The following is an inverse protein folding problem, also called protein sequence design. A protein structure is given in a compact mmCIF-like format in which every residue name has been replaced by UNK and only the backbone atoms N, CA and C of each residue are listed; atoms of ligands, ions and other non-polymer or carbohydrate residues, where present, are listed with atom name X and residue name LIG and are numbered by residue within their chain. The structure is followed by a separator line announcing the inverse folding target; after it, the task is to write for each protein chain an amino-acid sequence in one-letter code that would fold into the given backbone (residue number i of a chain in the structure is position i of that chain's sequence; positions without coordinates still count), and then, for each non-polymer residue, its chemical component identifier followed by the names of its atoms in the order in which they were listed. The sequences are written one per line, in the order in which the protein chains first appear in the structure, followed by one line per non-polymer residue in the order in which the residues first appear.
data_IF_862594740121
#
_entry.id   IF_862594740121
#
_cell.length_a   1.000
_cell.length_b   1.000
_cell.length_c   1.000
_cell.angle_alpha   90.00
_cell.angle_beta   90.00
_cell.angle_gamma   90.00
#
_symmetry.space_group_name_H-M   'P 1'
#
loop_
_entity.id
_entity.type
_entity.pdbx_description
1 polymer ?
#
# COMPACT_ATOMS: atom_id res chain seq x y z
N UNK A 1 -13.11 -52.94 -44.75
CA UNK A 1 -12.76 -52.81 -43.39
C UNK A 1 -11.51 -51.93 -43.06
N UNK A 2 -9.71 -52.73 -43.45
CA UNK A 2 -8.84 -51.95 -43.36
C UNK A 2 -8.27 -50.61 -42.96
N UNK A 3 -9.57 -49.79 -43.53
CA UNK A 3 -9.17 -47.97 -43.12
C UNK A 3 -10.08 -47.76 -41.71
N UNK A 4 -11.11 -48.54 -41.82
CA UNK A 4 -11.82 -48.14 -39.97
C UNK A 4 -11.02 -48.70 -38.91
N UNK A 5 -9.73 -49.59 -38.94
CA UNK A 5 -9.19 -50.19 -37.62
C UNK A 5 -8.28 -49.03 -37.58
N UNK A 6 -7.27 -48.24 -38.62
CA UNK A 6 -6.43 -46.97 -37.96
C UNK A 6 -7.25 -46.13 -37.61
N UNK A 7 -8.42 -45.67 -38.26
CA UNK A 7 -8.95 -44.43 -37.32
C UNK A 7 -9.69 -44.80 -36.11
N UNK A 8 -9.95 -45.55 -35.55
CA UNK A 8 -9.95 -45.92 -34.23
C UNK A 8 -8.80 -46.05 -33.19
N UNK A 9 -7.20 -46.76 -34.07
CA UNK A 9 -6.67 -46.31 -33.33
C UNK A 9 -6.12 -44.75 -32.61
N UNK A 10 -6.07 -44.57 -33.77
CA UNK A 10 -5.73 -42.62 -33.46
C UNK A 10 -6.44 -41.86 -32.07
N UNK A 11 -7.75 -42.38 -32.38
CA UNK A 11 -8.50 -41.83 -31.20
C UNK A 11 -8.38 -42.57 -30.09
N UNK A 12 -7.56 -43.11 -29.78
CA UNK A 12 -7.68 -44.08 -28.67
C UNK A 12 -6.14 -43.59 -28.48
N UNK A 13 -5.28 -43.13 -28.46
CA UNK A 13 -4.23 -42.41 -28.34
C UNK A 13 -4.24 -41.08 -28.00
N UNK A 14 -5.10 -40.32 -28.53
CA UNK A 14 -5.25 -38.83 -27.98
C UNK A 14 -5.97 -38.34 -27.14
N UNK A 15 -6.73 -39.56 -27.20
CA UNK A 15 -7.92 -39.64 -25.85
C UNK A 15 -7.64 -39.98 -24.11
N UNK A 16 -5.97 -41.68 -24.52
CA UNK A 16 -5.05 -41.40 -23.58
C UNK A 16 -4.33 -40.07 -23.10
N UNK A 17 -3.74 -39.77 -23.68
CA UNK A 17 -2.71 -38.63 -23.83
C UNK A 17 -3.76 -37.26 -23.11
N UNK A 18 -4.48 -37.00 -23.62
CA UNK A 18 -5.20 -35.75 -23.10
C UNK A 18 -5.90 -36.61 -21.13
N UNK A 19 -6.42 -37.45 -21.04
CA UNK A 19 -6.58 -38.39 -19.83
C UNK A 19 -5.59 -38.20 -18.89
N UNK A 20 -4.06 -38.68 -19.23
CA UNK A 20 -2.89 -38.61 -18.26
C UNK A 20 -2.44 -37.01 -18.15
N UNK A 21 -3.13 -36.42 -19.54
CA UNK A 21 -2.66 -34.96 -18.93
C UNK A 21 -3.46 -34.12 -17.87
N UNK A 22 -4.92 -34.47 -17.72
CA UNK A 22 -5.67 -34.30 -17.20
C UNK A 22 -5.73 -34.50 -15.57
N UNK A 23 -5.28 -35.80 -16.18
CA UNK A 23 -4.82 -36.48 -14.11
C UNK A 23 -3.40 -36.06 -13.65
N UNK A 24 -3.03 -35.33 -14.15
CA UNK A 24 -1.32 -35.15 -13.61
C UNK A 24 -1.53 -33.60 -13.24
N UNK A 25 -2.37 -33.44 -11.60
CA UNK A 25 -2.07 -32.69 -11.14
C UNK A 25 -0.87 -32.21 -9.88
N UNK A 26 -0.25 -33.31 -10.18
CA UNK A 26 1.23 -33.20 -8.91
C UNK A 26 2.48 -33.44 -9.77
N UNK A 27 2.71 -32.79 -10.14
CA UNK A 27 4.28 -32.96 -10.42
C UNK A 27 4.92 -32.28 -9.46
N UNK A 28 5.79 -33.08 -8.64
CA UNK A 28 6.90 -32.36 -8.22
C UNK A 28 7.81 -32.24 -8.58
N UNK A 29 7.88 -30.72 -8.99
CA UNK A 29 9.64 -30.34 -9.22
C UNK A 29 10.58 -30.45 -8.78
N UNK A 30 10.73 -32.07 -8.94
CA UNK A 30 12.48 -32.30 -8.35
C UNK A 30 13.53 -30.83 -8.72
N UNK A 31 13.77 -30.22 -7.46
CA UNK A 31 14.95 -29.64 -7.91
C UNK A 31 16.38 -30.23 -7.37
N UNK A 32 17.10 -30.72 -7.74
CA UNK A 32 18.58 -31.38 -7.85
C UNK A 32 19.19 -30.36 -6.83
N UNK A 33 18.91 -31.18 -5.76
CA UNK A 33 19.57 -30.90 -4.18
C UNK A 33 20.91 -31.66 -4.39
N UNK A 34 22.07 -30.78 -4.34
CA UNK A 34 23.57 -31.52 -4.40
C UNK A 34 23.72 -31.49 -3.60
N UNK A 35 24.06 -32.32 -2.27
CA UNK A 35 23.98 -32.28 -0.70
C UNK A 35 25.42 -32.07 -0.55
N UNK A 36 25.88 -31.36 0.25
CA UNK A 36 27.22 -30.81 0.92
C UNK A 36 26.81 -30.13 2.54
N UNK A 37 27.44 -30.21 3.44
CA UNK A 37 27.08 -30.33 4.76
C UNK A 37 27.56 -28.94 5.45
N UNK A 38 26.57 -28.54 5.85
CA UNK A 38 26.56 -27.16 7.20
C UNK A 38 27.57 -25.97 6.87
N UNK A 39 27.33 -25.14 6.20
CA UNK A 39 26.54 -23.96 6.57
C UNK A 39 25.67 -22.99 5.75
N UNK A 40 24.41 -23.24 6.17
CA UNK A 40 22.93 -22.54 5.43
C UNK A 40 23.31 -21.30 6.22
N UNK A 41 24.41 -20.23 5.44
CA UNK A 41 24.32 -18.74 5.16
C UNK A 41 23.03 -18.88 4.36
N UNK A 42 21.80 -18.53 4.79
CA UNK A 42 21.16 -17.69 4.56
C UNK A 42 21.72 -16.27 3.63
N UNK A 43 21.55 -16.65 2.15
CA UNK A 43 21.83 -15.30 1.92
C UNK A 43 21.39 -14.04 2.04
N UNK A 44 21.72 -13.18 2.72
CA UNK A 44 21.08 -11.59 3.35
C UNK A 44 20.17 -11.60 2.48
N UNK A 45 18.73 -11.52 2.45
CA UNK A 45 17.70 -10.95 1.84
C UNK A 45 17.86 -9.69 1.06
N UNK A 46 18.76 -9.67 0.14
CA UNK A 46 19.14 -8.52 -0.66
C UNK A 46 17.63 -7.36 -0.57
N UNK A 47 16.93 -7.12 0.43
CA UNK A 47 15.52 -6.36 0.13
C UNK A 47 15.58 -5.60 -1.10
N UNK A 48 15.25 -5.65 -2.12
CA UNK A 48 15.26 -4.99 -3.30
C UNK A 48 14.24 -3.48 -2.85
N UNK A 49 15.62 -2.62 -3.32
CA UNK A 49 14.58 -1.39 -2.71
C UNK A 49 14.55 -0.50 -4.08
N UNK A 50 12.72 0.03 -3.80
CA UNK A 50 12.70 0.37 -5.06
C UNK A 50 13.19 2.30 -5.63
N UNK A 51 14.09 1.98 -6.38
CA UNK A 51 14.93 2.96 -6.95
C UNK A 51 13.94 4.06 -8.12
N UNK A 52 13.78 4.97 -8.61
CA UNK A 52 13.23 5.91 -9.27
C UNK A 52 14.43 7.10 -9.58
N UNK A 53 15.50 7.18 -8.89
CA UNK A 53 16.39 7.87 -9.01
C UNK A 53 16.85 8.29 -10.65
N UNK A 54 16.79 7.05 -11.19
CA UNK A 54 16.55 7.42 -12.99
C UNK A 54 15.70 7.93 -14.06
N UNK A 55 14.14 7.73 -12.89
CA UNK A 55 12.92 8.43 -13.68
C UNK A 55 12.92 10.08 -13.34
N UNK A 56 11.70 10.63 -14.36
CA UNK A 56 11.64 12.12 -14.32
C UNK A 56 10.19 12.17 -14.58
N UNK A 57 9.76 13.39 -14.84
CA UNK A 57 8.25 14.17 -15.26
C UNK A 57 6.85 12.78 -14.30
N UNK A 58 6.34 13.10 -15.53
CA UNK A 58 5.42 11.73 -15.12
C UNK A 58 5.74 10.50 -15.00
N UNK A 59 6.46 9.64 -15.33
CA UNK A 59 7.14 8.36 -15.29
C UNK A 59 7.52 8.33 -13.65
N UNK A 60 8.14 9.48 -13.66
CA UNK A 60 8.67 9.07 -11.91
C UNK A 60 7.20 9.68 -10.74
N UNK A 61 6.30 10.25 -11.72
CA UNK A 61 5.07 10.87 -10.52
C UNK A 61 4.25 9.25 -10.37
N UNK A 62 3.88 8.77 -11.75
CA UNK A 62 2.92 7.34 -11.78
C UNK A 62 3.58 6.39 -10.83
N UNK A 63 5.09 6.32 -10.98
CA UNK A 63 6.14 5.58 -10.55
C UNK A 63 6.17 5.61 -8.87
N UNK A 64 6.00 7.02 -8.34
CA UNK A 64 5.99 6.95 -6.80
C UNK A 64 4.61 6.49 -6.44
N UNK A 65 3.29 6.84 -7.42
CA UNK A 65 1.77 7.01 -6.52
C UNK A 65 2.18 5.91 -6.59
N UNK A 66 2.37 5.23 -7.65
CA UNK A 66 1.86 3.23 -7.48
C UNK A 66 2.65 2.80 -6.06
N UNK A 67 3.69 2.86 -6.38
CA UNK A 67 4.18 2.29 -4.98
C UNK A 67 4.31 2.86 -3.97
N UNK A 68 3.76 3.95 -3.55
CA UNK A 68 3.28 4.17 -2.28
C UNK A 68 1.72 3.47 -2.21
N UNK A 69 1.29 3.84 -2.89
CA UNK A 69 -0.69 2.05 -2.88
C UNK A 69 0.00 1.07 -2.68
N UNK A 70 1.28 0.43 -3.61
CA UNK A 70 1.13 -1.02 -3.54
C UNK A 70 1.97 -1.58 -1.95
N UNK A 71 2.51 -0.72 -1.31
CA UNK A 71 2.76 -0.34 0.04
C UNK A 71 1.48 -0.07 1.00
N UNK A 72 0.45 0.33 0.69
CA UNK A 72 -0.55 0.91 1.59
C UNK A 72 -0.88 0.08 2.16
N UNK A 73 -1.39 -0.05 3.34
CA UNK A 73 -1.75 -1.27 4.52
C UNK A 73 -2.30 -0.48 5.82
N UNK A 74 -3.44 -1.36 6.07
CA UNK A 74 -3.50 -0.90 7.61
C UNK A 74 -2.93 -1.99 8.77
N UNK A 75 -2.39 -1.36 9.75
CA UNK A 75 -1.81 -1.75 10.95
C UNK A 75 -2.76 -1.33 12.03
N UNK A 76 -2.89 -2.28 13.10
CA UNK A 76 -3.14 -1.88 14.53
C UNK A 76 -2.56 -2.28 15.60
N UNK A 77 -2.07 -1.86 16.60
CA UNK A 77 -1.76 -1.61 17.89
C UNK A 77 -2.62 -0.75 18.72
N UNK A 78 -3.25 -1.94 19.81
CA UNK A 78 -3.91 -1.64 21.18
C UNK A 78 -5.14 -1.18 20.48
N UNK A 79 -5.95 -0.33 20.87
CA UNK A 79 -7.40 0.18 19.86
C UNK A 79 -6.62 1.55 18.99
N UNK A 80 -5.41 1.93 18.50
CA UNK A 80 -5.09 2.78 17.45
C UNK A 80 -4.94 2.08 16.30
N UNK A 81 -5.54 2.31 15.21
CA UNK A 81 -5.02 2.78 14.14
C UNK A 81 -4.07 3.04 12.37
N UNK A 82 -2.92 2.97 12.16
CA UNK A 82 -2.28 3.10 11.60
C UNK A 82 -2.05 2.89 9.86
N UNK A 83 -1.45 3.59 9.25
CA UNK A 83 -1.83 3.35 8.11
C UNK A 83 0.02 3.58 7.15
N UNK A 84 0.47 2.47 6.92
CA UNK A 84 1.54 2.53 6.33
C UNK A 84 1.73 2.46 5.02
N UNK A 85 2.94 2.93 4.31
CA UNK A 85 2.71 3.17 2.87
C UNK A 85 4.00 2.63 1.98
N UNK A 86 4.18 2.39 0.85
CA UNK A 86 5.38 1.97 0.21
C UNK A 86 6.33 2.90 0.37
N UNK A 87 7.68 2.92 0.73
CA UNK A 87 9.20 3.57 0.63
C UNK A 87 9.56 3.21 -0.94
N UNK A 88 10.47 4.58 -1.41
CA UNK A 88 10.76 4.25 -2.75
C UNK A 88 12.11 5.08 -2.19
N UNK A 89 13.15 5.48 -3.29
CA UNK A 89 14.46 5.97 -3.57
C UNK A 89 14.03 6.91 -4.54
N UNK A 90 14.52 8.49 -4.81
CA UNK A 90 14.36 9.48 -5.90
C UNK A 90 15.77 9.49 -5.89
N UNK A 91 15.84 10.97 -6.86
CA UNK A 91 17.03 11.30 -6.89
C UNK A 91 16.61 12.63 -6.27
N UNK A 92 17.38 13.05 -5.56
CA UNK A 92 17.87 14.49 -4.65
C UNK A 92 18.33 16.01 -5.25
N UNK A 93 18.14 16.76 -5.01
CA UNK A 93 18.32 17.77 -5.35
C UNK A 93 20.04 18.25 -5.73
N UNK A 94 20.53 17.64 -5.12
CA UNK A 94 22.21 17.22 -5.25
C UNK A 94 22.41 16.07 -6.64
N UNK A 95 21.84 15.16 -6.87
CA UNK A 95 21.88 14.33 -7.98
C UNK A 95 21.98 13.13 -7.27
N UNK A 96 22.32 12.69 -5.89
CA UNK A 96 22.53 12.01 -5.53
C UNK A 96 20.81 10.97 -4.81
N UNK A 97 21.06 9.49 -4.56
CA UNK A 97 20.12 8.84 -4.52
C UNK A 97 19.39 9.67 -2.80
N UNK A 98 18.27 9.35 -2.84
CA UNK A 98 17.48 9.90 -1.65
C UNK A 98 16.65 9.08 -1.64
N UNK A 99 16.31 8.58 0.24
CA UNK A 99 14.73 8.26 0.58
C UNK A 99 13.92 9.29 0.45
N UNK A 100 12.60 8.77 0.00
CA UNK A 100 11.52 9.25 0.04
C UNK A 100 11.13 10.55 1.09
N UNK A 101 11.28 9.94 2.37
CA UNK A 101 11.33 10.68 3.66
C UNK A 101 12.77 11.40 4.06
N UNK A 102 13.77 11.54 3.48
CA UNK A 102 14.75 12.89 3.19
C UNK A 102 14.20 13.64 2.95
N UNK A 103 13.45 13.57 1.51
CA UNK A 103 12.89 14.71 0.78
C UNK A 103 12.02 15.22 0.99
N UNK A 104 10.49 14.36 1.56
CA UNK A 104 9.45 14.85 2.05
C UNK A 104 9.36 14.89 3.68
N UNK A 105 9.22 15.45 3.97
CA UNK A 105 9.49 15.45 6.13
C UNK A 105 7.80 14.86 6.60
N UNK A 106 6.86 15.04 5.84
CA UNK A 106 5.36 15.48 6.15
C UNK A 106 4.49 14.29 5.30
N UNK A 107 3.71 13.66 5.89
CA UNK A 107 3.17 12.54 4.98
C UNK A 107 0.98 13.39 5.28
N UNK A 108 0.07 13.93 4.66
CA UNK A 108 -0.98 14.07 5.00
C UNK A 108 -2.19 12.97 4.80
N UNK A 109 -2.70 12.09 4.90
CA UNK A 109 -3.61 11.15 4.59
C UNK A 109 -5.13 12.44 4.89
N UNK A 110 -5.89 12.04 3.95
CA UNK A 110 -7.13 12.58 3.59
C UNK A 110 -8.23 11.50 3.53
N UNK A 111 -8.83 11.34 4.53
CA UNK A 111 -10.02 10.18 4.28
C UNK A 111 -11.91 10.88 4.62
N UNK A 112 -12.72 9.75 3.98
CA UNK A 112 -14.40 10.73 3.90
C UNK A 112 -15.07 9.58 4.57
N UNK A 113 -15.25 9.98 5.63
CA UNK A 113 -16.59 8.81 6.85
C UNK A 113 -17.73 8.59 5.86
N UNK A 114 -18.11 7.32 6.54
CA UNK A 114 -18.91 7.07 5.71
C UNK A 114 -20.35 7.14 6.69
N UNK A 115 -21.45 7.75 6.68
CA UNK A 115 -22.78 8.24 7.40
C UNK A 115 -23.36 9.15 7.16
N UNK A 116 -23.94 10.13 7.45
CA UNK A 116 -25.14 11.31 7.44
C UNK A 116 -24.51 12.50 7.02
N UNK A 117 -24.87 12.87 5.95
CA UNK A 117 -24.27 13.84 5.32
C UNK A 117 -24.11 15.15 5.95
N UNK A 118 -23.49 16.47 6.52
CA UNK A 118 -23.82 17.77 6.79
C UNK A 118 -24.28 18.73 5.86
N UNK A 119 -25.11 19.14 5.41
CA UNK A 119 -25.64 20.29 4.41
C UNK A 119 -25.15 19.63 3.35
N UNK A 120 -25.03 18.69 2.82
CA UNK A 120 -24.76 17.67 1.77
C UNK A 120 -23.54 17.35 1.66
N UNK A 121 -22.41 17.77 2.57
CA UNK A 121 -21.20 17.06 2.37
C UNK A 121 -21.09 15.78 3.73
N UNK A 122 -20.18 15.18 3.13
CA UNK A 122 -19.62 13.93 3.96
C UNK A 122 -18.68 14.50 4.96
N UNK A 123 -18.46 13.72 6.15
CA UNK A 123 -17.20 13.74 7.28
C UNK A 123 -16.41 13.65 6.81
N UNK A 124 -15.30 14.55 6.86
CA UNK A 124 -13.94 14.85 6.34
C UNK A 124 -13.06 14.52 7.54
N UNK A 125 -11.96 13.71 7.56
CA UNK A 125 -10.46 13.37 8.48
C UNK A 125 -9.48 13.47 7.36
N UNK A 126 -8.97 15.01 8.00
CA UNK A 126 -6.73 14.79 7.82
C UNK A 126 -6.10 14.52 8.82
N UNK A 127 -5.17 13.60 8.62
CA UNK A 127 -4.22 13.03 9.33
C UNK A 127 -3.08 13.31 8.93
N UNK A 128 -2.49 14.46 9.21
CA UNK A 128 -1.11 14.72 9.00
C UNK A 128 0.26 14.52 10.07
N UNK A 129 1.26 13.26 9.65
CA UNK A 129 2.20 12.94 10.41
C UNK A 129 3.54 13.00 9.71
N UNK A 130 4.92 12.41 10.53
CA UNK A 130 5.98 12.56 10.00
C UNK A 130 6.37 11.03 9.28
N UNK A 131 7.06 11.83 8.14
CA UNK A 131 7.40 10.85 7.20
C UNK A 131 8.72 10.22 7.56
N UNK A 132 8.42 8.90 8.08
CA UNK A 132 9.69 8.02 8.83
C UNK A 132 9.67 6.86 8.01
N UNK A 133 11.35 6.37 7.77
CA UNK A 133 11.69 4.97 7.52
C UNK A 133 10.79 4.04 8.52
N UNK A 134 10.37 3.10 8.14
CA UNK A 134 10.17 2.24 8.43
C UNK A 134 11.26 1.27 9.17
N UNK A 135 11.40 0.10 9.85
CA UNK A 135 12.22 -1.26 9.80
C UNK A 135 12.59 -1.78 8.87
N UNK A 136 11.58 -1.74 7.96
CA UNK A 136 11.49 -2.39 6.65
C UNK A 136 12.02 -1.18 5.63
N UNK A 137 12.93 -0.85 5.05
CA UNK A 137 13.43 -0.44 4.26
C UNK A 137 12.43 0.46 2.85
N UNK A 138 11.64 -0.78 2.57
CA UNK A 138 10.76 -0.73 1.69
C UNK A 138 8.99 -0.68 1.90
N UNK A 139 9.36 0.26 3.31
CA UNK A 139 7.87 0.93 4.06
C UNK A 139 8.04 2.45 4.70
N UNK A 140 7.24 3.01 4.34
CA UNK A 140 7.29 4.20 5.24
C UNK A 140 6.88 3.84 6.98
N UNK A 141 6.94 4.59 7.83
CA UNK A 141 6.20 4.07 9.29
C UNK A 141 5.21 4.52 9.27
N UNK A 142 4.46 3.47 9.85
CA UNK A 142 3.20 3.97 10.14
C UNK A 142 2.36 5.58 10.68
N UNK A 143 1.26 6.42 9.91
CA UNK A 143 0.44 7.39 10.14
C UNK A 143 -0.25 7.21 10.90
N UNK A 144 -0.18 7.33 12.41
CA UNK A 144 -1.18 6.85 13.30
C UNK A 144 -2.50 7.54 13.12
N UNK A 145 -3.25 7.29 13.61
CA UNK A 145 -4.91 7.54 13.96
C UNK A 145 -5.10 7.15 15.33
N UNK A 146 -4.86 8.02 16.43
CA UNK A 146 -5.07 7.33 17.83
C UNK A 146 -6.59 7.62 17.70
N UNK A 147 -7.56 6.40 17.58
CA UNK A 147 -8.99 6.17 17.64
C UNK A 147 -9.73 6.19 18.61
N UNK A 148 -8.71 5.68 20.19
CA UNK A 148 -8.78 5.17 21.82
C UNK A 148 -9.03 7.06 21.84
N UNK A 149 -8.25 7.62 21.66
CA UNK A 149 -8.58 9.34 22.12
C UNK A 149 -9.63 9.73 21.21
N UNK A 150 -9.79 9.77 19.89
CA UNK A 150 -10.86 10.64 19.45
C UNK A 150 -12.45 10.16 19.81
N UNK A 151 -12.51 8.80 19.53
CA UNK A 151 -13.76 8.12 20.19
C UNK A 151 -14.08 8.61 22.34
N UNK A 152 -13.11 9.21 22.63
CA UNK A 152 -13.58 9.83 23.99
C UNK A 152 -13.31 11.82 23.94
N UNK A 153 -13.28 12.15 22.93
CA UNK A 153 -13.45 13.30 22.87
C UNK A 153 -15.02 13.46 22.16
N UNK A 154 -15.45 15.11 22.55
CA UNK A 154 -17.09 14.63 22.04
C UNK A 154 -17.12 15.47 20.51
N UNK A 155 -17.97 14.69 19.76
CA UNK A 155 -18.33 14.73 18.56
C UNK A 155 -18.56 16.56 18.00
N UNK A 156 -16.81 17.40 17.52
CA UNK A 156 -17.34 18.28 16.26
C UNK A 156 -16.61 18.29 15.91
N UNK A 157 -16.75 19.49 14.91
CA UNK A 157 -15.44 19.91 13.94
C UNK A 157 -14.42 20.68 14.74
N UNK A 158 -13.32 20.55 14.07
CA UNK A 158 -12.14 21.01 14.55
C UNK A 158 -10.71 20.49 14.46
N UNK A 159 -9.33 20.88 14.70
CA UNK A 159 -8.26 20.54 14.76
C UNK A 159 -7.88 20.19 16.09
N UNK A 160 -7.22 18.80 16.54
CA UNK A 160 -6.46 17.76 17.34
C UNK A 160 -4.96 17.65 17.18
N UNK A 161 -4.04 17.94 17.80
CA UNK A 161 -3.06 18.39 18.39
C UNK A 161 -2.56 16.94 18.89
N UNK A 162 -2.28 15.81 18.50
CA UNK A 162 -2.11 14.63 19.66
C UNK A 162 -0.28 13.95 19.75
N UNK A 163 0.03 14.77 20.81
CA UNK A 163 1.61 14.76 21.41
C UNK A 163 2.33 13.75 22.10
N UNK A 164 1.44 13.07 22.11
CA UNK A 164 1.48 11.41 23.33
C UNK A 164 1.51 10.17 22.39
N UNK A 165 2.75 9.94 22.57
CA UNK A 165 2.65 8.15 22.05
C UNK A 165 3.60 8.70 20.47
N UNK A 166 2.34 8.30 19.47
CA UNK A 166 2.41 9.04 17.89
C UNK A 166 2.16 10.10 17.85
N UNK A 167 3.02 11.12 17.83
CA UNK A 167 2.85 12.18 17.27
C UNK A 167 1.80 12.73 15.96
N UNK A 168 0.96 13.55 15.69
CA UNK A 168 -0.25 13.61 14.97
C UNK A 168 -1.46 14.33 15.18
N UNK A 169 -1.15 15.07 13.95
CA UNK A 169 -1.93 16.58 13.85
C UNK A 169 -3.72 15.75 13.01
N UNK A 170 -4.93 15.89 13.59
CA UNK A 170 -6.00 15.58 12.87
C UNK A 170 -6.48 17.04 13.12
N UNK A 171 -7.84 16.90 11.69
CA UNK A 171 -8.28 17.87 11.44
C UNK A 171 -10.01 17.28 10.89
N UNK A 172 -11.23 17.29 11.69
CA UNK A 172 -12.03 17.49 11.23
C UNK A 172 -12.92 18.45 10.84
N UNK A 173 -13.82 17.97 9.35
CA UNK A 173 -14.97 18.88 9.09
C UNK A 173 -16.57 18.14 8.90
N UNK A 174 -17.26 18.47 8.91
CA UNK A 174 -18.47 18.43 8.61
C UNK A 174 -18.58 17.03 9.40
N UNK A 175 -18.61 16.71 10.42
CA UNK A 175 -18.65 15.81 11.54
C UNK A 175 -20.20 15.73 12.04
N UNK A 176 -21.45 14.79 12.23
CA UNK A 176 -22.35 14.97 12.52
C UNK A 176 -22.59 15.02 14.38
N UNK A 177 -23.82 14.09 14.41
CA UNK A 177 -24.01 14.17 16.48
C UNK A 177 -23.03 12.20 16.58
N UNK A 178 -22.88 11.29 15.82
CA UNK A 178 -21.29 10.41 16.18
C UNK A 178 -20.24 10.39 14.95
N UNK A 179 -19.21 10.12 15.49
CA UNK A 179 -18.14 10.16 14.92
C UNK A 179 -18.26 8.41 13.88
N UNK A 180 -18.31 8.98 12.68
CA UNK A 180 -17.82 7.96 11.59
C UNK A 180 -16.97 6.67 11.58
N UNK A 181 -17.81 5.41 11.91
CA UNK A 181 -17.22 3.65 11.76
C UNK A 181 -16.16 3.36 11.18
N UNK A 182 -16.47 4.12 9.89
CA UNK A 182 -15.86 3.97 8.66
C UNK A 182 -15.56 4.76 7.88
N UNK A 183 -14.06 5.07 7.43
CA UNK A 183 -13.13 6.11 6.78
C UNK A 183 -12.91 5.14 5.69
N UNK A 184 -12.80 6.04 4.05
CA UNK A 184 -12.17 5.53 3.14
C UNK A 184 -11.07 6.84 2.88
N UNK A 185 -10.05 6.04 2.71
CA UNK A 185 -8.71 7.33 2.22
C UNK A 185 -9.60 7.99 0.46
N UNK A 186 -9.17 9.07 0.71
CA UNK A 186 -9.39 9.16 -0.44
C UNK A 186 -8.03 10.03 -1.20
N UNK A 187 -7.20 10.68 -0.33
CA UNK A 187 -5.77 11.15 -0.23
C UNK A 187 -4.96 11.00 0.62
N UNK A 188 -3.48 10.64 -0.92
CA UNK A 188 -1.70 10.64 0.36
C UNK A 188 -1.30 11.79 -0.73
N UNK A 189 -0.58 12.81 0.40
CA UNK A 189 0.31 13.68 0.14
C UNK A 189 1.40 13.47 0.97
N UNK A 190 2.49 13.49 0.07
CA UNK A 190 3.77 13.68 0.66
C UNK A 190 4.63 15.17 0.51
N UNK A 191 4.75 16.07 1.63
CA UNK A 191 5.15 17.50 1.29
C UNK A 191 6.74 17.90 1.63
N UNK A 192 7.12 18.45 1.29
CA UNK A 192 8.21 19.12 1.12
C UNK A 192 8.65 20.24 1.41
N UNK A 193 8.73 20.40 3.09
CA UNK A 193 8.61 21.95 3.83
C UNK A 193 9.39 23.05 2.87
N UNK A 194 10.55 22.23 1.76
CA UNK A 194 11.54 23.38 1.46
C UNK A 194 11.14 23.90 -0.18
N UNK A 195 10.18 23.04 -0.51
CA UNK A 195 9.76 23.70 -1.79
C UNK A 195 10.56 23.51 -2.87
N UNK A 196 11.55 22.54 -2.82
CA UNK A 196 12.60 22.38 -4.07
C UNK A 196 11.95 21.25 -4.62
N UNK A 197 11.33 20.25 -4.28
CA UNK A 197 10.90 18.91 -4.68
C UNK A 197 9.07 19.43 -5.01
N UNK A 198 9.01 18.83 -6.00
CA UNK A 198 6.94 18.91 -5.79
C UNK A 198 6.67 17.93 -5.20
N UNK A 199 5.71 18.36 -4.43
CA UNK A 199 4.76 17.45 -3.74
C UNK A 199 4.29 15.86 -4.55
N UNK A 200 4.06 14.61 -4.04
CA UNK A 200 3.71 13.80 -4.45
C UNK A 200 2.26 13.57 -3.66
N UNK A 201 1.41 14.06 -5.15
CA UNK A 201 -0.08 13.91 -4.46
C UNK A 201 -1.07 12.69 -5.20
N UNK A 202 -1.32 11.60 -4.32
CA UNK A 202 -2.39 10.28 -4.68
C UNK A 202 -3.42 11.22 -4.94
N UNK A 203 -4.82 11.14 -5.54
CA UNK A 203 -5.93 11.76 -5.23
C UNK A 203 -7.10 10.26 -5.40
N UNK A 204 -7.74 10.39 -4.91
CA UNK A 204 -9.18 9.48 -5.14
C UNK A 204 -9.22 8.61 -6.74
N UNK A 205 -9.07 9.59 -7.61
CA UNK A 205 -8.89 8.69 -9.17
C UNK A 205 -7.79 7.72 -9.04
N UNK A 206 -6.67 8.01 -8.60
CA UNK A 206 -5.27 7.57 -8.31
C UNK A 206 -5.43 6.35 -7.73
N UNK A 207 -6.35 6.00 -6.77
CA UNK A 207 -6.39 5.00 -6.08
C UNK A 207 -7.61 3.71 -6.57
N UNK A 208 -8.05 4.71 -7.22
CA UNK A 208 -9.58 3.43 -8.17
C UNK A 208 -8.52 2.72 -9.38
N UNK A 209 -7.68 3.53 -10.16
CA UNK A 209 -6.98 3.13 -11.32
C UNK A 209 -5.88 2.37 -10.57
N UNK A 210 -5.30 2.61 -9.55
CA UNK A 210 -3.86 1.58 -9.51
C UNK A 210 -4.13 0.61 -8.17
N UNK A 211 -5.04 0.80 -7.34
CA UNK A 211 -5.55 -0.16 -6.67
C UNK A 211 -6.91 -0.96 -6.87
N UNK A 212 -7.83 -0.13 -7.53
CA UNK A 212 -8.78 -0.96 -8.10
C UNK A 212 -10.10 -1.31 -6.96
N UNK A 213 -9.47 -1.00 -5.70
CA UNK A 213 -10.56 -1.18 -4.56
C UNK A 213 -10.25 -0.43 -3.49
N UNK A 214 -11.63 0.59 -2.55
CA UNK A 214 -11.41 1.49 -1.77
C UNK A 214 -10.38 1.00 -0.57
N UNK A 215 -9.88 1.66 -0.45
CA UNK A 215 -8.63 1.82 1.31
C UNK A 215 -9.63 2.03 2.25
N UNK A 216 -9.71 1.34 3.12
CA UNK A 216 -10.75 1.22 4.38
C UNK A 216 -10.37 1.36 5.70
N UNK A 217 -10.27 2.55 6.61
CA UNK A 217 -10.24 2.17 8.36
C UNK A 217 -11.33 2.33 9.02
N UNK A 218 -11.47 1.04 9.78
CA UNK A 218 -12.43 1.29 10.49
C UNK A 218 -12.44 1.45 12.30
N UNK A 219 -12.79 2.40 12.71
CA UNK A 219 -12.58 2.52 14.03
C UNK A 219 -12.76 2.09 15.19
#
# INVERSE_FOLDING_TARGET
MKHFLGLCGLFLFFGFGLFISFSSSEFPMEISTVPTPRASRDPASIKKVYDFSSLGGSALDFATKQRLLEGARVVREKNDVGVELGHFVIRGSSGQKEFACQTYSQIVLSFEGEGVAVAGEHPSMEVEGACEISSDINRIAAVWIPVSRILGEPVADGEFDYREGHPAKLKFSNVSDQWPTLWQLKSVRLTDPSGKVADVIVQAQDLKELVGKPFLVNF
#
